data_IF_651872052405
#
_entry.id   IF_651872052405
#
_cell.length_a   1.000
_cell.length_b   1.000
_cell.length_c   1.000
_cell.angle_alpha   90.00
_cell.angle_beta   90.00
_cell.angle_gamma   90.00
#
_symmetry.space_group_name_H-M   'P 1'
#
loop_
_entity.id
_entity.type
_entity.pdbx_description
1 polymer ?
#
# COMPACT_ATOMS: atom_id res chain seq x y z
N UNK A 1 -12.67 15.17 -33.37
CA UNK A 1 -12.71 15.03 -31.61
C UNK A 1 -11.87 14.31 -31.05
N UNK A 2 -11.13 14.59 -30.77
CA UNK A 2 -10.45 13.11 -29.76
C UNK A 2 -10.65 12.96 -28.00
N UNK A 3 -11.94 11.88 -28.00
CA UNK A 3 -12.42 11.52 -26.82
C UNK A 3 -11.82 11.08 -26.19
N UNK A 4 -11.77 11.20 -24.87
CA UNK A 4 -10.46 10.61 -23.81
C UNK A 4 -11.04 9.18 -23.82
N UNK A 5 -12.24 8.60 -24.08
CA UNK A 5 -12.59 7.49 -24.33
C UNK A 5 -12.61 6.32 -25.31
N UNK A 6 -11.36 7.14 -26.35
CA UNK A 6 -11.37 6.40 -27.98
C UNK A 6 -10.23 5.27 -27.59
N UNK A 7 -10.39 3.75 -27.45
CA UNK A 7 -9.88 2.79 -27.29
C UNK A 7 -8.29 2.71 -28.04
N UNK A 8 -7.93 3.96 -28.77
CA UNK A 8 -6.56 3.71 -29.52
C UNK A 8 -5.80 4.70 -28.57
N UNK A 9 -6.47 5.93 -27.85
CA UNK A 9 -5.96 6.74 -27.20
C UNK A 9 -5.63 6.20 -25.75
N UNK A 10 -6.82 5.25 -25.32
CA UNK A 10 -6.86 4.35 -24.28
C UNK A 10 -5.14 3.42 -24.31
N UNK A 11 -5.05 2.69 -25.31
CA UNK A 11 -4.13 2.47 -25.63
C UNK A 11 -2.72 2.75 -25.60
N UNK A 12 -2.32 3.73 -25.89
CA UNK A 12 -1.49 5.18 -25.91
C UNK A 12 -1.22 5.30 -24.98
N UNK A 13 -2.24 5.59 -23.61
CA UNK A 13 -2.35 5.71 -22.05
C UNK A 13 -1.15 4.97 -21.21
N UNK A 14 -1.53 3.01 -21.70
CA UNK A 14 -1.30 2.30 -21.28
C UNK A 14 0.24 2.33 -21.49
N UNK A 15 1.04 2.54 -22.73
CA UNK A 15 1.79 2.12 -23.39
C UNK A 15 2.81 3.34 -22.83
N UNK A 16 2.64 4.35 -22.51
CA UNK A 16 3.27 5.70 -21.87
C UNK A 16 3.60 5.42 -20.52
N UNK A 17 2.36 4.91 -19.39
CA UNK A 17 2.26 4.23 -18.44
C UNK A 17 3.31 3.37 -17.87
N UNK A 18 3.20 2.07 -19.30
CA UNK A 18 4.27 0.82 -19.15
C UNK A 18 5.62 1.21 -19.19
N UNK A 19 6.03 2.10 -20.24
CA UNK A 19 7.15 3.12 -20.83
C UNK A 19 7.80 3.49 -19.20
N UNK A 20 6.83 4.54 -18.45
CA UNK A 20 7.55 4.84 -17.35
C UNK A 20 7.73 4.31 -16.08
N UNK A 21 6.95 3.19 -16.37
CA UNK A 21 7.02 2.36 -14.99
C UNK A 21 8.15 1.47 -15.20
N UNK A 22 8.54 1.13 -16.18
CA UNK A 22 10.06 0.46 -16.41
C UNK A 22 10.86 1.46 -16.62
N UNK A 23 11.14 2.33 -16.75
CA UNK A 23 12.52 3.54 -16.04
C UNK A 23 12.44 3.57 -14.79
N UNK A 24 11.69 3.01 -13.64
CA UNK A 24 11.41 2.60 -12.21
C UNK A 24 11.87 1.38 -11.64
N UNK A 25 12.29 0.26 -12.29
CA UNK A 25 12.00 -0.78 -12.61
C UNK A 25 13.10 -1.33 -11.72
N UNK A 26 14.00 -0.62 -11.77
CA UNK A 26 15.19 -1.31 -11.20
C UNK A 26 15.29 -0.90 -9.64
N UNK A 27 14.50 0.33 -9.40
CA UNK A 27 14.48 0.93 -7.90
C UNK A 27 13.43 0.34 -7.45
N UNK A 28 12.28 0.09 -7.90
CA UNK A 28 11.02 -0.74 -7.67
C UNK A 28 11.63 -1.85 -6.98
N UNK A 29 12.30 -2.67 -7.52
CA UNK A 29 13.07 -3.79 -7.30
C UNK A 29 13.17 -4.38 -6.47
N UNK A 30 14.29 -2.98 -6.22
CA UNK A 30 15.11 -2.80 -4.41
C UNK A 30 14.11 -2.68 -3.43
N UNK A 31 13.50 -1.92 -3.79
CA UNK A 31 12.02 -1.65 -2.53
C UNK A 31 11.27 -2.67 -2.45
N UNK A 32 10.74 -3.33 -3.30
CA UNK A 32 9.70 -4.84 -3.30
C UNK A 32 11.47 -5.95 -2.10
N UNK A 33 12.21 -5.86 -3.22
CA UNK A 33 13.11 -6.89 -2.18
C UNK A 33 13.24 -6.30 -0.61
N UNK A 34 13.54 -5.30 -0.25
CA UNK A 34 13.67 -5.08 1.41
C UNK A 34 12.05 -5.38 1.63
N UNK A 35 11.12 -5.14 1.40
CA UNK A 35 10.08 -5.35 1.56
C UNK A 35 10.16 -7.05 1.62
N UNK A 36 10.02 -7.61 0.92
CA UNK A 36 10.00 -9.27 0.92
C UNK A 36 11.03 -9.87 2.03
N UNK A 37 12.15 -8.85 2.24
CA UNK A 37 13.13 -9.40 3.43
C UNK A 37 12.47 -9.24 4.61
N UNK A 38 11.35 -7.69 5.27
CA UNK A 38 10.87 -7.64 5.99
C UNK A 38 9.64 -8.27 6.49
N UNK A 39 8.88 -9.11 5.07
CA UNK A 39 7.52 -9.22 5.50
C UNK A 39 7.04 -9.99 6.37
N UNK A 40 7.51 -10.82 7.03
CA UNK A 40 7.39 -11.69 8.27
C UNK A 40 6.76 -10.52 9.60
N UNK A 41 8.18 -9.72 9.70
CA UNK A 41 7.89 -8.78 10.84
C UNK A 41 6.52 -7.74 10.08
N UNK A 42 6.40 -7.61 8.99
CA UNK A 42 5.26 -6.67 8.42
C UNK A 42 4.37 -7.49 8.68
N UNK A 43 4.05 -8.74 8.41
CA UNK A 43 3.21 -9.09 8.78
C UNK A 43 2.40 -9.53 9.87
N UNK A 44 3.66 -9.85 10.95
CA UNK A 44 3.48 -9.73 12.78
C UNK A 44 2.41 -8.84 12.96
N UNK A 45 3.16 -7.25 12.67
CA UNK A 45 3.26 -6.04 12.72
C UNK A 45 1.17 -5.71 12.54
N UNK A 46 0.69 -6.08 11.27
CA UNK A 46 -0.41 -6.26 10.83
C UNK A 46 -1.42 -7.17 11.67
N UNK A 47 -1.12 -8.27 12.01
CA UNK A 47 -1.39 -9.28 12.84
C UNK A 47 -1.98 -8.79 14.22
N UNK A 48 -1.09 -8.44 15.01
CA UNK A 48 -0.94 -8.13 15.79
C UNK A 48 -2.00 -6.91 16.34
N UNK A 49 -1.69 -6.00 15.07
CA UNK A 49 -2.84 -4.45 15.26
C UNK A 49 -4.27 -4.99 14.93
N UNK A 50 -4.32 -6.20 14.33
CA UNK A 50 -5.32 -6.70 13.95
C UNK A 50 -5.85 -8.17 14.02
N UNK A 51 -6.05 -8.33 15.71
CA UNK A 51 -6.27 -9.67 15.73
C UNK A 51 -7.37 -10.88 16.00
N UNK A 52 -8.46 -9.46 15.13
CA UNK A 52 -9.88 -10.48 15.01
C UNK A 52 -9.78 -10.99 13.18
N UNK A 53 -8.65 -10.08 12.69
CA UNK A 53 -9.00 -10.24 11.17
C UNK A 53 -7.03 -11.49 10.98
N UNK A 54 -7.73 -12.24 10.69
CA UNK A 54 -6.38 -14.03 10.15
C UNK A 54 -5.69 -12.59 8.81
N UNK A 55 -4.60 -12.73 8.45
CA UNK A 55 -3.89 -12.24 7.50
C UNK A 55 -4.63 -12.40 5.99
N UNK A 56 -5.00 -14.04 6.31
CA UNK A 56 -5.65 -14.56 4.59
C UNK A 56 -7.21 -14.16 4.63
N UNK A 57 -7.48 -13.50 5.56
CA UNK A 57 -9.58 -13.29 5.22
C UNK A 57 -9.32 -11.65 4.98
N UNK A 58 -8.09 -10.95 5.15
CA UNK A 58 -7.84 -9.57 4.61
C UNK A 58 -8.11 -9.60 3.22
N UNK A 59 -8.36 -9.08 2.46
CA UNK A 59 -9.16 -8.71 0.99
C UNK A 59 -7.23 -8.33 0.50
N UNK A 60 -6.85 -8.91 -0.45
CA UNK A 60 -5.50 -8.92 -0.97
C UNK A 60 -5.11 -7.23 -1.60
N UNK A 61 -5.83 -6.63 -1.95
CA UNK A 61 -5.85 -5.00 -1.75
C UNK A 61 -5.72 -4.11 -0.63
N UNK A 62 -6.06 -4.54 0.48
CA UNK A 62 -6.21 -4.08 1.83
C UNK A 62 -5.00 -4.46 2.23
N UNK A 63 -4.78 -5.91 2.48
CA UNK A 63 -2.93 -6.20 3.03
C UNK A 63 -1.87 -5.92 1.88
N UNK A 64 -1.82 -5.69 0.81
CA UNK A 64 -1.06 -5.33 0.09
C UNK A 64 -0.58 -3.31 0.35
N UNK A 65 -1.87 -2.77 0.34
CA UNK A 65 -1.85 -1.59 1.20
C UNK A 65 -0.95 -1.77 2.56
N UNK A 66 -1.67 -2.65 3.51
CA UNK A 66 -1.28 -2.47 4.77
C UNK A 66 0.37 -2.93 4.70
N UNK A 67 0.61 -3.52 3.84
CA UNK A 67 1.67 -4.01 4.12
C UNK A 67 2.97 -2.87 3.79
N UNK A 68 2.71 -2.15 2.43
CA UNK A 68 3.44 -1.67 1.99
C UNK A 68 3.72 0.08 3.15
N UNK A 69 2.43 0.23 3.82
CA UNK A 69 2.37 1.47 5.02
C UNK A 69 3.13 0.98 5.97
N UNK A 70 2.85 -0.18 6.72
CA UNK A 70 3.77 -0.79 7.81
C UNK A 70 4.95 -0.54 7.68
N UNK A 71 5.27 -1.10 6.16
CA UNK A 71 6.98 -1.22 5.65
C UNK A 71 7.44 0.11 6.04
N UNK A 72 6.57 1.37 5.52
CA UNK A 72 7.43 2.53 5.12
C UNK A 72 7.35 3.10 6.78
N UNK A 73 6.24 2.83 7.67
CA UNK A 73 6.17 3.04 8.89
C UNK A 73 7.04 2.97 9.93
N UNK A 74 7.87 1.91 9.70
CA UNK A 74 9.25 0.76 9.95
C UNK A 74 10.44 1.44 9.48
N UNK A 75 10.67 1.45 8.39
CA UNK A 75 11.76 1.71 7.70
C UNK A 75 11.91 2.86 6.73
N UNK A 76 11.03 3.87 7.41
CA UNK A 76 11.44 4.88 6.39
C UNK A 76 11.04 6.29 7.27
N UNK A 77 12.25 7.80 7.06
CA UNK A 77 11.86 8.86 7.59
C UNK A 77 10.61 9.78 7.48
N UNK A 78 9.92 9.35 6.35
CA UNK A 78 8.46 9.77 6.09
C UNK A 78 7.31 9.66 7.34
N UNK A 79 7.31 11.05 7.16
CA UNK A 79 6.04 11.61 8.64
C UNK A 79 4.74 10.53 8.66
N UNK A 80 4.62 9.50 9.60
CA UNK A 80 3.65 8.85 9.98
C UNK A 80 2.32 9.43 9.46
N UNK A 81 2.00 10.50 9.51
CA UNK A 81 0.49 10.93 8.74
C UNK A 81 0.43 10.75 7.36
N UNK A 82 1.33 11.29 6.95
CA UNK A 82 1.53 11.27 5.35
C UNK A 82 1.22 10.00 4.71
N UNK A 83 1.90 8.65 5.72
CA UNK A 83 2.05 7.27 4.98
C UNK A 83 0.66 6.71 5.50
N UNK A 84 0.16 7.34 6.43
CA UNK A 84 -1.14 6.95 6.60
C UNK A 84 -2.70 7.48 5.88
N UNK A 85 -2.44 9.11 5.73
CA UNK A 85 -3.38 9.24 4.77
C UNK A 85 -3.19 9.05 3.17
N UNK A 86 -2.06 8.38 2.74
CA UNK A 86 -2.01 8.19 1.53
C UNK A 86 -2.55 6.63 1.13
N UNK A 87 -1.96 5.82 2.06
CA UNK A 87 -2.95 4.52 2.17
C UNK A 87 -4.24 4.38 2.45
N UNK A 88 -4.80 4.97 2.92
CA UNK A 88 -6.25 5.45 3.25
C UNK A 88 -6.90 5.76 2.12
N UNK A 89 -6.01 6.33 0.89
CA UNK A 89 -6.52 7.13 -0.26
C UNK A 89 -6.28 6.09 -1.10
N UNK A 90 -5.20 5.36 -1.35
CA UNK A 90 -5.09 4.07 -2.01
C UNK A 90 -6.47 3.52 -1.98
N UNK A 91 -6.19 2.87 -0.60
CA UNK A 91 -7.47 1.91 0.41
C UNK A 91 -9.13 2.41 -0.12
N UNK A 92 -9.30 3.97 -0.48
CA UNK A 92 -10.57 4.15 -1.14
C UNK A 92 -10.42 4.33 -2.65
N UNK A 93 -9.78 4.05 -3.06
CA UNK A 93 -9.49 4.06 -4.70
C UNK A 93 -9.78 2.75 -5.20
N UNK A 94 -8.80 1.88 -4.46
CA UNK A 94 -8.84 0.47 -5.09
C UNK A 94 -9.81 -0.78 -4.09
N UNK A 95 -9.57 -0.46 -2.75
CA UNK A 95 -10.62 -1.31 -1.93
C UNK A 95 -12.08 -1.59 -2.07
N UNK A 96 -12.07 -2.16 -0.95
CA UNK A 96 -13.76 -2.10 -1.11
C UNK A 96 -14.30 -1.24 -0.21
N UNK A 97 -15.69 -1.02 0.13
CA UNK A 97 -16.02 0.01 0.33
C UNK A 97 -16.15 0.61 2.52
N UNK A 98 -15.78 -1.04 2.76
CA UNK A 98 -14.82 -0.64 4.34
C UNK A 98 -13.47 -0.39 4.28
N UNK A 99 -12.85 -0.44 3.29
CA UNK A 99 -11.22 -0.85 3.32
C UNK A 99 -10.35 0.58 3.93
N UNK A 100 -11.14 1.71 3.33
CA UNK A 100 -10.66 3.03 3.58
C UNK A 100 -10.42 3.13 5.49
N UNK A 101 -11.47 2.92 6.06
CA UNK A 101 -11.57 3.00 7.75
C UNK A 101 -10.86 1.91 8.34
N UNK A 102 -11.09 0.52 7.49
CA UNK A 102 -9.76 -0.56 8.16
C UNK A 102 -9.09 -0.19 7.68
N UNK A 103 -7.96 -0.09 6.49
CA UNK A 103 -7.11 0.32 6.84
C UNK A 103 -6.20 1.39 7.57
N UNK A 104 -7.11 2.27 8.00
CA UNK A 104 -7.35 3.76 8.57
C UNK A 104 -6.59 3.11 10.12
N UNK A 105 -7.57 2.10 10.73
CA UNK A 105 -7.55 1.50 12.01
C UNK A 105 -6.53 0.67 12.20
N UNK A 106 -5.97 0.29 11.44
CA UNK A 106 -5.00 -0.92 11.67
C UNK A 106 -3.60 -0.31 11.83
N UNK A 107 -3.28 0.66 10.67
CA UNK A 107 -2.15 1.58 10.51
C UNK A 107 -1.94 2.52 11.65
N UNK A 108 -2.43 2.73 12.32
CA UNK A 108 -3.32 3.80 13.24
C UNK A 108 -2.54 3.29 14.63
N UNK A 109 -3.88 1.83 15.34
CA UNK A 109 -2.99 0.95 15.94
C UNK A 109 -1.27 0.42 16.14
N UNK A 110 -1.04 0.16 14.71
CA UNK A 110 0.59 0.20 14.53
C UNK A 110 1.67 0.77 15.05
N UNK A 111 1.19 2.43 14.31
CA UNK A 111 1.99 3.62 15.05
C UNK A 111 1.86 3.54 16.72
N UNK A 112 0.48 3.51 17.26
CA UNK A 112 0.70 3.48 18.74
C UNK A 112 1.50 2.83 19.04
N UNK A 113 1.74 1.57 18.61
CA UNK A 113 2.35 0.52 19.10
C UNK A 113 3.77 1.12 19.06
N UNK A 114 4.20 1.51 18.31
CA UNK A 114 5.62 1.99 17.65
C UNK A 114 6.23 3.06 18.84
N UNK A 115 5.49 3.92 18.69
CA UNK A 115 5.06 5.10 19.74
C UNK A 115 5.61 4.56 21.45
N UNK A 116 4.88 3.35 21.79
CA UNK A 116 5.19 2.86 23.46
C UNK A 116 6.05 2.28 23.45
N UNK A 117 6.98 1.51 22.33
CA UNK A 117 8.22 1.03 22.30
C UNK A 117 9.65 1.70 22.74
#
# INVERSE_FOLDING_TARGET
MKTSSDPRHLKRIKLVQSLYASSYQTQISNLNQELMDNLELIDAAIQKAAPEWPLKNINRIDLAVLRVGTYELLHTDTPPKVIIDEAVEIAKTYGAENSSSFVNGVLGTILATIKSS
#
